data_IF_047589156383
#
_entry.id   IF_047589156383
#
_cell.length_a   1.000
_cell.length_b   1.000
_cell.length_c   1.000
_cell.angle_alpha   90.00
_cell.angle_beta   90.00
_cell.angle_gamma   90.00
#
_symmetry.space_group_name_H-M   'P 1'
#
loop_
_entity.id
_entity.type
_entity.pdbx_description
1 polymer ?
#
# COMPACT_ATOMS: atom_id res chain seq x y z
N UNK A 1 -5.62 33.62 -34.47
CA UNK A 1 -6.40 32.57 -33.46
C UNK A 1 -5.18 31.03 -33.40
N UNK A 2 -3.95 31.62 -32.86
CA UNK A 2 -2.83 30.72 -32.50
C UNK A 2 -2.98 29.56 -31.33
N UNK A 3 -2.53 28.08 -32.02
CA UNK A 3 -3.27 27.26 -30.45
C UNK A 3 -1.74 26.92 -29.90
N UNK A 4 -1.27 26.88 -29.12
CA UNK A 4 -0.28 26.92 -28.38
C UNK A 4 -0.46 25.54 -28.28
N UNK A 5 0.75 24.59 -29.32
CA UNK A 5 1.03 23.65 -28.71
C UNK A 5 1.95 23.52 -27.45
N UNK A 6 1.06 22.65 -26.11
CA UNK A 6 2.15 22.60 -25.41
C UNK A 6 2.80 21.48 -25.80
N UNK A 7 4.03 21.80 -26.46
CA UNK A 7 5.78 20.84 -26.40
C UNK A 7 5.76 20.62 -25.08
N UNK A 8 5.24 19.26 -24.87
CA UNK A 8 6.19 19.29 -23.27
C UNK A 8 7.50 18.97 -23.26
N UNK A 9 8.27 19.92 -22.91
CA UNK A 9 9.67 20.57 -23.13
C UNK A 9 9.94 19.10 -22.53
N UNK A 10 11.74 18.99 -23.00
CA UNK A 10 12.67 17.91 -22.56
C UNK A 10 13.09 17.98 -20.96
N UNK A 11 12.40 19.09 -20.49
CA UNK A 11 12.69 20.06 -19.11
C UNK A 11 12.03 18.88 -17.87
N UNK A 12 14.05 18.15 -17.27
CA UNK A 12 13.47 17.54 -16.41
C UNK A 12 12.72 18.17 -15.01
N UNK A 13 11.82 17.04 -14.12
CA UNK A 13 11.22 17.29 -13.10
C UNK A 13 11.63 18.38 -12.88
N UNK A 14 10.34 19.59 -11.94
CA UNK A 14 10.64 20.77 -11.48
C UNK A 14 11.46 20.77 -10.22
N UNK A 15 12.76 21.90 -10.24
CA UNK A 15 13.28 21.87 -9.12
C UNK A 15 12.98 21.82 -7.42
N UNK A 16 11.72 22.14 -6.95
CA UNK A 16 11.29 21.94 -6.00
C UNK A 16 10.63 20.74 -6.14
N UNK A 17 10.30 19.87 -7.20
CA UNK A 17 9.83 18.51 -6.79
C UNK A 17 11.32 17.18 -6.44
N UNK A 18 11.95 18.21 -6.95
CA UNK A 18 13.29 17.07 -6.94
C UNK A 18 14.57 17.70 -5.10
N UNK A 19 14.09 19.40 -4.62
CA UNK A 19 14.53 19.72 -3.49
C UNK A 19 13.83 18.80 -2.03
N UNK A 20 12.23 18.57 -2.63
CA UNK A 20 11.42 17.93 -1.54
C UNK A 20 11.97 16.50 -1.66
N UNK A 21 12.20 15.59 -2.78
CA UNK A 21 12.65 14.40 -3.00
C UNK A 21 13.59 14.06 -1.91
N UNK A 22 14.51 14.91 -2.39
CA UNK A 22 15.93 14.76 -1.52
C UNK A 22 16.02 15.34 -0.12
N UNK A 23 14.92 16.36 0.00
CA UNK A 23 15.42 16.65 1.41
C UNK A 23 14.29 15.87 2.76
N UNK A 24 13.45 14.98 1.89
CA UNK A 24 12.47 13.56 2.58
C UNK A 24 13.14 12.51 3.04
N UNK A 25 14.09 12.44 2.14
CA UNK A 25 14.91 10.96 1.36
C UNK A 25 13.75 9.48 0.83
N UNK A 26 13.11 10.12 -0.21
CA UNK A 26 12.31 9.44 -0.99
C UNK A 26 13.21 9.37 -2.20
N UNK A 27 13.44 8.32 -2.23
CA UNK A 27 14.01 7.77 -3.21
C UNK A 27 13.39 7.16 -4.41
N UNK A 28 13.50 7.34 -5.82
CA UNK A 28 12.32 7.06 -7.15
C UNK A 28 12.34 5.24 -7.25
N UNK A 29 13.67 4.91 -6.66
CA UNK A 29 14.08 3.62 -6.86
C UNK A 29 13.56 2.59 -5.82
N UNK A 30 13.21 3.42 -4.17
CA UNK A 30 12.96 2.41 -3.55
C UNK A 30 11.47 2.05 -3.77
N UNK A 31 10.60 3.34 -3.90
CA UNK A 31 9.22 3.63 -4.49
C UNK A 31 9.03 2.20 -5.78
N UNK A 32 9.78 2.59 -6.52
CA UNK A 32 10.08 1.14 -7.64
C UNK A 32 10.00 -0.07 -7.52
N UNK A 33 11.50 -0.46 -6.68
CA UNK A 33 12.00 -1.33 -6.03
C UNK A 33 10.21 -2.42 -5.08
N UNK A 34 9.85 -1.36 -4.14
CA UNK A 34 9.11 -1.64 -2.86
C UNK A 34 7.80 -2.40 -4.56
N UNK A 35 7.43 -1.31 -4.90
CA UNK A 35 5.89 -2.18 -6.04
C UNK A 35 5.97 -3.17 -6.72
N UNK A 36 7.69 -3.29 -7.19
CA UNK A 36 7.79 -4.30 -8.45
C UNK A 36 8.18 -5.54 -7.34
N UNK A 37 8.76 -5.49 -6.07
CA UNK A 37 8.66 -6.45 -4.92
C UNK A 37 7.03 -6.98 -5.04
N UNK A 38 5.81 -6.16 -4.62
CA UNK A 38 5.30 -6.85 -4.54
C UNK A 38 4.11 -7.32 -6.24
N UNK A 39 4.49 -6.81 -7.34
CA UNK A 39 4.35 -7.35 -8.31
C UNK A 39 4.91 -8.92 -8.79
N UNK A 40 6.13 -8.69 -8.02
CA UNK A 40 6.49 -10.24 -8.35
C UNK A 40 5.67 -11.30 -7.48
N UNK A 41 5.11 -11.10 -6.65
CA UNK A 41 3.73 -11.60 -6.23
C UNK A 41 2.31 -11.73 -6.80
N UNK A 42 1.96 -10.63 -6.91
CA UNK A 42 0.93 -10.68 -7.97
C UNK A 42 1.28 -9.09 -8.82
N UNK A 43 0.82 -9.28 -10.24
CA UNK A 43 1.81 -8.85 -10.99
C UNK A 43 0.69 -7.78 -11.43
N UNK A 44 -0.59 -7.51 -11.50
CA UNK A 44 -1.77 -6.69 -11.59
C UNK A 44 -1.74 -5.64 -10.47
N UNK A 45 -1.72 -6.26 -9.16
CA UNK A 45 -1.82 -4.93 -8.06
C UNK A 45 -1.47 -3.75 -8.55
N UNK A 46 -2.72 -3.10 -8.16
CA UNK A 46 -2.87 -1.59 -7.95
C UNK A 46 -2.15 -1.08 -7.25
N UNK A 47 -1.78 0.22 -7.04
CA UNK A 47 -1.09 1.13 -5.95
C UNK A 47 -2.63 1.57 -5.40
N UNK A 48 -3.32 1.56 -5.47
CA UNK A 48 -4.64 1.36 -4.52
C UNK A 48 -4.35 0.64 -3.94
N UNK A 49 -4.40 -0.63 -4.02
CA UNK A 49 -4.83 -1.85 -3.22
C UNK A 49 -3.35 -1.64 -2.35
N UNK A 50 -2.22 -1.81 -2.72
CA UNK A 50 -0.87 -1.84 -2.46
C UNK A 50 -0.97 -0.72 -1.13
N UNK A 51 -1.07 0.49 -1.43
CA UNK A 51 -1.27 1.67 -0.50
C UNK A 51 -2.34 0.80 0.70
N UNK A 52 -3.62 0.33 0.48
CA UNK A 52 -4.56 0.13 1.10
C UNK A 52 -4.07 -1.13 2.03
N UNK A 53 -2.48 -2.12 1.31
CA UNK A 53 -2.55 -3.17 2.64
C UNK A 53 -1.11 -2.73 3.37
N UNK A 54 -0.30 -1.65 3.13
CA UNK A 54 0.41 -1.22 3.61
C UNK A 54 0.16 -0.11 4.71
N UNK A 55 -1.15 0.64 4.20
CA UNK A 55 -1.36 1.20 5.57
C UNK A 55 -2.34 0.31 6.69
N UNK A 56 -2.91 -0.77 6.50
CA UNK A 56 -3.47 -1.86 7.39
C UNK A 56 -2.01 -2.74 8.04
N UNK A 57 -1.12 -3.02 7.42
CA UNK A 57 0.54 -3.75 8.03
C UNK A 57 0.92 -2.41 8.92
N UNK A 58 0.51 -1.42 8.57
CA UNK A 58 1.17 0.00 9.37
C UNK A 58 0.91 0.40 10.82
N UNK A 59 -0.74 0.34 10.61
CA UNK A 59 -1.55 0.64 11.82
C UNK A 59 -1.40 -0.51 12.58
N UNK A 60 -1.31 -2.06 12.01
CA UNK A 60 -1.61 -3.02 12.64
C UNK A 60 -0.26 -3.26 13.62
N UNK A 61 0.83 -3.00 13.36
CA UNK A 61 2.59 -2.77 13.68
C UNK A 61 2.51 -1.74 15.15
N UNK A 62 1.90 -0.82 15.41
CA UNK A 62 1.88 0.31 16.00
C UNK A 62 0.73 -0.19 17.11
N UNK A 63 1.52 -0.96 17.54
CA UNK A 63 0.81 -1.09 19.30
C UNK A 63 -0.19 -0.44 20.36
N UNK A 64 -0.20 0.67 19.77
CA UNK A 64 -0.39 1.82 20.69
C UNK A 64 -1.89 2.38 19.78
N UNK A 65 -2.57 1.53 18.47
CA UNK A 65 -3.65 1.99 17.76
C UNK A 65 -4.90 1.06 18.32
N UNK A 66 -5.35 1.46 19.43
CA UNK A 66 -6.72 1.14 19.94
C UNK A 66 -7.94 1.06 19.15
N UNK A 67 -7.81 1.77 18.23
CA UNK A 67 -9.04 2.10 17.02
C UNK A 67 -8.60 1.34 15.98
N UNK A 68 -9.72 0.25 15.71
CA UNK A 68 -10.06 -0.75 14.88
C UNK A 68 -10.22 -0.23 13.66
N UNK A 69 -9.44 -0.87 12.61
CA UNK A 69 -9.42 -0.60 10.90
C UNK A 69 -10.75 -0.75 10.50
N UNK A 70 -11.68 -0.07 10.64
CA UNK A 70 -12.67 -0.55 9.73
C UNK A 70 -12.90 0.32 8.24
N UNK A 71 -13.87 0.03 7.12
CA UNK A 71 -13.72 0.50 6.25
C UNK A 71 -13.99 1.90 5.95
N UNK A 72 -14.78 2.47 7.03
CA UNK A 72 -15.00 4.28 7.02
C UNK A 72 -13.41 4.51 7.41
N UNK A 73 -12.90 4.09 8.11
CA UNK A 73 -11.47 4.60 8.73
C UNK A 73 -10.54 4.49 7.75
N UNK A 74 -10.47 3.35 7.02
CA UNK A 74 -9.88 3.22 5.79
C UNK A 74 -10.14 4.15 4.68
N UNK A 75 -11.16 4.71 4.54
CA UNK A 75 -11.82 5.48 3.06
C UNK A 75 -11.26 6.65 3.67
N UNK A 76 -11.82 7.24 4.72
CA UNK A 76 -11.51 8.43 5.35
C UNK A 76 -10.01 8.69 5.38
N UNK A 77 -9.05 7.82 6.01
CA UNK A 77 -7.35 7.98 5.71
C UNK A 77 -7.03 8.21 4.79
N UNK A 78 -7.43 7.33 3.60
CA UNK A 78 -6.72 7.45 2.12
C UNK A 78 -7.67 8.27 1.12
N UNK A 79 -8.37 8.77 1.44
CA UNK A 79 -9.16 9.75 0.39
C UNK A 79 -9.52 8.62 -0.21
N UNK A 80 -10.12 7.95 -0.50
CA UNK A 80 -10.70 6.77 -1.51
C UNK A 80 -12.09 6.58 -1.13
N UNK A 81 -13.02 6.31 -2.04
CA UNK A 81 -14.31 5.96 -1.89
C UNK A 81 -14.48 4.56 -0.68
N UNK A 82 -15.92 4.57 -0.28
CA UNK A 82 -15.92 3.33 0.62
C UNK A 82 -16.08 2.34 0.00
N UNK A 83 -16.35 2.32 -1.45
CA UNK A 83 -16.75 0.82 -2.63
C UNK A 83 -14.89 0.84 -2.60
N UNK A 84 -14.28 1.79 -3.23
CA UNK A 84 -13.10 1.51 -3.43
C UNK A 84 -11.82 0.71 -2.69
N UNK A 85 -12.57 1.06 -0.96
CA UNK A 85 -12.02 0.72 0.22
C UNK A 85 -12.27 -0.73 0.24
N UNK A 86 -13.63 -1.10 0.30
CA UNK A 86 -14.47 -2.27 0.23
C UNK A 86 -13.64 -3.57 -0.71
N UNK A 87 -13.57 -3.05 -2.27
CA UNK A 87 -12.96 -3.99 -3.01
C UNK A 87 -11.52 -4.32 -2.95
N UNK A 88 -10.42 -3.16 -2.30
CA UNK A 88 -9.30 -3.33 -2.17
C UNK A 88 -9.18 -4.43 -0.87
N UNK A 89 -10.31 -4.58 0.42
CA UNK A 89 -10.20 -5.00 1.31
C UNK A 89 -10.67 -6.77 1.25
N UNK A 90 -11.46 -6.83 0.11
CA UNK A 90 -11.81 -8.21 -0.60
C UNK A 90 -10.77 -8.64 -1.07
N UNK A 91 -10.25 -8.15 -2.20
CA UNK A 91 -9.18 -8.57 -2.95
C UNK A 91 -8.25 -9.25 -1.35
N UNK A 92 -7.66 -8.38 -0.70
CA UNK A 92 -6.29 -8.54 -0.25
C UNK A 92 -6.66 -9.73 1.12
N UNK A 93 -8.23 -9.73 1.34
CA UNK A 93 -8.74 -10.48 1.86
C UNK A 93 -8.88 -12.16 1.40
N UNK A 94 -8.97 -12.79 1.94
CA UNK A 94 -9.68 -14.59 1.15
C UNK A 94 -10.59 -13.92 0.11
N UNK A 95 -10.89 -13.00 -0.17
CA UNK A 95 -11.92 -12.81 -1.68
C UNK A 95 -13.16 -12.75 -1.36
N UNK A 96 -14.21 -13.04 -2.17
CA UNK A 96 -15.64 -12.74 -1.82
C UNK A 96 -16.01 -14.47 -2.72
N UNK A 97 -16.71 -14.99 -2.06
CA UNK A 97 -17.13 -16.42 -2.37
C UNK A 97 -16.54 -16.92 -3.60
N UNK A 98 -15.62 -17.87 -3.49
CA UNK A 98 -14.69 -18.50 -4.92
C UNK A 98 -14.00 -17.95 -5.79
N UNK A 99 -13.64 -16.26 -5.56
CA UNK A 99 -12.93 -15.77 -6.43
C UNK A 99 -11.44 -15.22 -5.73
N UNK A 100 -10.43 -16.33 -5.23
CA UNK A 100 -9.69 -16.01 -4.59
C UNK A 100 -8.95 -15.14 -4.00
N UNK A 101 -9.15 -14.06 -2.75
CA UNK A 101 -8.04 -13.63 -2.42
C UNK A 101 -6.79 -13.54 -2.02
N UNK A 102 -5.79 -12.26 -1.77
CA UNK A 102 -4.87 -12.79 -1.64
C UNK A 102 -4.04 -13.31 -0.19
N UNK A 103 -5.07 -13.43 0.63
CA UNK A 103 -4.96 -13.57 2.45
C UNK A 103 -3.76 -12.71 3.18
N UNK A 104 -3.66 -11.49 2.29
CA UNK A 104 -3.36 -11.00 2.92
C UNK A 104 -3.51 -9.88 4.40
N UNK A 105 -4.81 -9.85 4.70
CA UNK A 105 -5.37 -9.57 5.19
C UNK A 105 -6.68 -10.21 6.13
N UNK A 106 -6.74 -9.80 7.17
CA UNK A 106 -8.21 -10.53 7.76
C UNK A 106 -9.29 -9.67 8.38
N UNK A 107 -10.23 -10.32 8.12
CA UNK A 107 -11.49 -9.45 8.73
C UNK A 107 -12.39 -10.12 9.91
N UNK A 108 -12.00 -9.44 10.98
CA UNK A 108 -12.77 -9.83 12.51
C UNK A 108 -13.53 -9.20 12.84
N UNK A 109 -14.19 -9.58 13.75
CA UNK A 109 -15.64 -8.46 14.17
C UNK A 109 -14.71 -7.40 14.89
N UNK A 110 -15.09 -6.19 14.76
CA UNK A 110 -15.18 -4.99 15.24
C UNK A 110 -15.81 -4.82 16.68
N UNK A 111 -15.02 -4.80 17.68
CA UNK A 111 -15.63 -4.58 18.85
C UNK A 111 -16.49 -3.48 19.21
N UNK A 112 -15.73 -2.14 18.53
CA UNK A 112 -16.33 -0.94 18.95
C UNK A 112 -17.77 -0.67 18.12
N UNK A 113 -17.91 -1.16 17.01
CA UNK A 113 -19.03 -1.08 16.18
C UNK A 113 -19.72 -2.12 15.56
N UNK A 114 -20.89 -2.11 14.95
CA UNK A 114 -21.42 -3.22 14.01
C UNK A 114 -21.06 -3.24 12.54
N UNK A 115 -19.69 -4.15 12.89
CA UNK A 115 -19.07 -4.18 11.46
C UNK A 115 -17.59 -4.82 11.54
N UNK A 116 -17.16 -5.12 10.56
CA UNK A 116 -15.41 -6.08 10.64
C UNK A 116 -14.43 -5.25 10.43
N UNK A 117 -13.04 -5.29 11.10
CA UNK A 117 -12.16 -4.44 11.39
C UNK A 117 -11.43 -5.39 10.02
N UNK A 118 -10.16 -4.40 9.96
CA UNK A 118 -9.12 -5.45 9.07
C UNK A 118 -7.86 -5.48 9.78
N UNK A 119 -6.95 -6.48 9.84
CA UNK A 119 -6.08 -6.88 10.50
C UNK A 119 -4.63 -7.40 9.47
N UNK A 120 -3.61 -7.00 9.89
CA UNK A 120 -2.85 -8.26 9.07
C UNK A 120 -2.62 -8.96 8.94
N UNK A 121 -2.58 -9.89 8.26
CA UNK A 121 -2.76 -11.74 8.58
C UNK A 121 -1.17 -12.57 8.35
N UNK A 122 -0.99 -13.53 8.86
CA UNK A 122 0.08 -14.10 9.36
C UNK A 122 0.53 -14.21 6.96
N UNK A 123 -0.31 -14.45 6.01
CA UNK A 123 0.17 -14.56 4.50
C UNK A 123 0.50 -13.16 4.42
N UNK A 124 0.04 -11.97 4.84
CA UNK A 124 0.71 -10.73 4.64
C UNK A 124 1.95 -10.14 5.49
N UNK A 125 2.24 -10.95 6.51
CA UNK A 125 3.43 -10.81 6.88
C UNK A 125 4.64 -11.71 6.54
N UNK A 126 4.09 -12.28 6.03
CA UNK A 126 5.07 -13.50 5.36
C UNK A 126 5.34 -12.78 3.77
N UNK A 127 4.26 -12.06 3.35
CA UNK A 127 4.22 -11.26 1.78
C UNK A 127 5.09 -10.17 1.98
N UNK A 128 5.29 -9.60 3.68
CA UNK A 128 6.42 -7.89 3.48
C UNK A 128 7.88 -8.97 3.73
N UNK A 129 7.61 -9.83 4.23
CA UNK A 129 8.97 -10.11 4.56
C UNK A 129 10.02 -10.96 3.26
N UNK A 130 8.74 -11.63 2.43
CA UNK A 130 9.48 -12.09 1.30
C UNK A 130 9.98 -10.34 0.09
N UNK A 131 9.43 -9.61 0.03
CA UNK A 131 9.61 -8.12 -0.91
C UNK A 131 10.68 -7.58 0.16
N UNK A 132 10.56 -7.55 1.53
CA UNK A 132 11.81 -6.70 2.12
C UNK A 132 13.33 -7.32 2.23
N UNK A 133 13.12 -8.81 2.65
CA UNK A 133 14.21 -9.55 1.96
C UNK A 133 15.16 -8.94 0.81
N UNK A 134 14.34 -8.97 -0.52
CA UNK A 134 14.51 -8.47 -1.84
C UNK A 134 15.23 -6.73 -1.85
N UNK A 135 14.44 -6.20 -0.57
CA UNK A 135 14.73 -4.68 -0.57
C UNK A 135 16.38 -4.87 0.11
N UNK A 136 16.50 -5.81 1.06
CA UNK A 136 18.05 -5.34 1.58
C UNK A 136 19.08 -5.08 0.50
N UNK A 137 19.84 -3.99 1.20
CA UNK A 137 21.20 -3.65 0.45
C UNK A 137 22.09 -5.33 0.18
N UNK A 138 22.70 -5.92 -0.25
CA UNK A 138 23.76 -6.99 -0.43
C UNK A 138 24.72 -6.20 0.20
N UNK A 139 25.17 -6.79 1.51
CA UNK A 139 25.85 -6.16 2.42
C UNK A 139 25.48 -5.77 3.69
N UNK A 140 24.69 -6.36 4.32
CA UNK A 140 24.32 -5.93 5.61
C UNK A 140 23.40 -7.37 6.50
N UNK A 141 24.56 -8.07 6.09
CA UNK A 141 24.22 -9.81 7.24
C UNK A 141 24.52 -8.68 8.71
N UNK A 142 23.81 -9.03 9.73
CA UNK A 142 24.19 -8.69 10.85
C UNK A 142 25.13 -9.48 11.71
N UNK A 143 26.07 -9.01 12.07
CA UNK A 143 26.84 -9.49 13.09
C UNK A 143 25.33 -10.03 14.35
#
# INVERSE_FOLDING_TARGET
MFFLFFSPTRDGMPEHIRDFLDREHITWNEMEKLLNGFRAIKPDITVGTLLTFLYIARRTSNESSDIPISLKVLSDALGMSYQSAARHCDLLSEGVSGNGGLGWIEKISNPQERGKAMQLSYGGLFALLQVFEKLRPEGQTGE
#
